data_IF_960618675750
#
_entry.id   IF_960618675750
#
_cell.length_a   1.000
_cell.length_b   1.000
_cell.length_c   1.000
_cell.angle_alpha   90.00
_cell.angle_beta   90.00
_cell.angle_gamma   90.00
#
_symmetry.space_group_name_H-M   'P 1'
#
loop_
_entity.id
_entity.type
_entity.pdbx_description
1 polymer ?
#
# COMPACT_ATOMS: atom_id res chain seq x y z
N UNK A 1 0.40 -0.42 -28.92
CA UNK A 1 0.58 1.17 -28.64
C UNK A 1 2.11 1.49 -29.66
N UNK A 2 1.98 2.35 -30.12
CA UNK A 2 3.53 2.67 -31.05
C UNK A 2 3.95 3.64 -30.52
N UNK A 3 5.14 3.26 -30.12
CA UNK A 3 6.15 4.23 -29.73
C UNK A 3 5.83 5.91 -30.26
N UNK A 4 5.59 6.22 -31.24
CA UNK A 4 4.60 7.61 -31.16
C UNK A 4 3.60 8.06 -30.80
N UNK A 5 2.68 7.17 -30.47
CA UNK A 5 1.14 7.53 -29.75
C UNK A 5 1.73 7.54 -28.27
N UNK A 6 2.91 6.89 -27.21
CA UNK A 6 3.04 7.04 -26.48
C UNK A 6 3.56 8.31 -25.92
N UNK A 7 4.46 8.63 -26.83
CA UNK A 7 5.30 10.09 -26.75
C UNK A 7 4.06 11.61 -27.03
N UNK A 8 3.30 11.01 -27.87
CA UNK A 8 2.27 12.09 -28.19
C UNK A 8 1.01 12.07 -26.71
N UNK A 9 0.67 10.88 -26.38
CA UNK A 9 0.11 10.96 -24.84
C UNK A 9 0.86 11.38 -23.75
N UNK A 10 2.17 11.55 -23.51
CA UNK A 10 2.81 12.09 -22.86
C UNK A 10 3.02 14.03 -22.81
N UNK A 11 2.89 13.97 -23.97
CA UNK A 11 3.15 15.53 -24.44
C UNK A 11 1.66 15.96 -23.79
N UNK A 12 0.31 15.82 -24.51
CA UNK A 12 -0.44 15.88 -24.15
C UNK A 12 -1.05 15.63 -22.69
N UNK A 13 -0.35 15.10 -21.81
CA UNK A 13 -0.40 14.85 -19.72
C UNK A 13 0.64 15.76 -19.56
N UNK A 14 1.61 16.31 -19.61
CA UNK A 14 2.29 16.89 -19.52
C UNK A 14 1.98 18.76 -19.71
N UNK A 15 1.13 19.02 -21.03
CA UNK A 15 0.34 20.18 -20.89
C UNK A 15 -0.47 20.45 -20.40
N UNK A 16 -0.94 19.10 -19.96
CA UNK A 16 -2.50 19.36 -18.96
C UNK A 16 -2.33 19.97 -18.09
N UNK A 17 -1.11 19.50 -17.12
CA UNK A 17 -0.04 19.35 -15.77
C UNK A 17 0.23 20.71 -15.54
N UNK A 18 1.23 21.24 -17.11
CA UNK A 18 1.55 22.98 -16.67
C UNK A 18 0.60 23.87 -17.08
N UNK A 19 -0.81 23.57 -17.61
CA UNK A 19 -2.18 24.45 -17.78
C UNK A 19 -2.64 24.54 -16.03
N UNK A 20 -2.35 23.16 -15.20
CA UNK A 20 -2.87 23.73 -14.29
C UNK A 20 -1.93 24.10 -12.66
N UNK A 21 -0.75 24.40 -12.96
CA UNK A 21 0.45 24.54 -12.74
C UNK A 21 1.15 23.77 -11.15
N UNK A 22 1.19 22.43 -11.84
CA UNK A 22 1.11 21.42 -10.99
C UNK A 22 2.76 21.17 -11.28
N UNK A 23 3.53 21.21 -10.23
CA UNK A 23 4.46 20.48 -10.36
C UNK A 23 4.64 19.26 -10.51
N UNK A 24 4.77 18.42 -11.46
CA UNK A 24 4.79 17.15 -11.99
C UNK A 24 5.91 16.50 -12.61
N UNK A 25 6.34 15.18 -12.59
CA UNK A 25 7.00 14.38 -13.43
C UNK A 25 6.13 13.08 -13.79
N UNK A 26 6.25 13.74 -15.15
CA UNK A 26 5.76 12.16 -16.06
C UNK A 26 6.86 11.10 -16.18
N UNK A 27 6.91 9.98 -15.27
CA UNK A 27 7.77 8.78 -16.05
C UNK A 27 7.12 8.20 -17.07
N UNK A 28 7.75 7.78 -17.63
CA UNK A 28 7.32 6.43 -19.07
C UNK A 28 8.12 5.34 -18.91
N UNK A 29 7.04 4.04 -19.61
CA UNK A 29 8.18 2.95 -19.22
C UNK A 29 9.97 2.95 -19.49
N UNK A 30 9.69 3.83 -20.68
CA UNK A 30 11.34 3.68 -21.19
C UNK A 30 12.03 4.32 -20.31
N UNK A 31 11.79 5.61 -19.23
CA UNK A 31 12.49 6.13 -18.16
C UNK A 31 12.74 5.11 -17.39
N UNK A 32 11.47 4.19 -17.12
CA UNK A 32 11.71 3.55 -15.79
C UNK A 32 12.33 2.39 -16.36
N UNK A 33 12.94 1.76 -17.60
CA UNK A 33 13.65 1.04 -18.22
C UNK A 33 15.18 1.61 -18.04
N UNK A 34 15.29 2.54 -18.20
CA UNK A 34 16.54 3.35 -18.19
C UNK A 34 17.22 3.40 -16.71
N UNK A 35 16.06 3.98 -15.63
CA UNK A 35 16.70 3.64 -14.34
C UNK A 35 16.94 2.51 -13.97
N UNK A 36 16.05 1.51 -14.09
CA UNK A 36 16.62 0.33 -13.61
C UNK A 36 17.77 -0.74 -14.02
N UNK A 37 18.26 -0.05 -15.76
CA UNK A 37 19.40 -0.35 -16.33
C UNK A 37 20.38 0.28 -15.60
N UNK A 38 20.39 1.58 -14.93
CA UNK A 38 21.46 2.74 -14.45
C UNK A 38 22.15 1.52 -12.97
N UNK A 39 20.34 1.08 -12.27
CA UNK A 39 20.50 0.58 -11.10
C UNK A 39 21.20 -0.60 -11.24
N UNK A 40 21.06 -1.27 -12.44
CA UNK A 40 21.94 -3.05 -12.93
C UNK A 40 23.32 -2.64 -12.92
N UNK A 41 23.99 -1.42 -13.58
CA UNK A 41 25.39 -1.63 -12.95
C UNK A 41 26.38 -0.98 -11.51
N UNK A 42 25.29 -1.27 -10.70
CA UNK A 42 25.75 -0.92 -9.53
C UNK A 42 25.22 -2.39 -8.38
N UNK A 43 24.34 -2.81 -8.58
CA UNK A 43 23.72 -4.33 -8.23
C UNK A 43 24.34 -5.40 -9.09
N UNK A 44 23.36 -6.30 -8.33
CA UNK A 44 24.23 -7.57 -8.59
C UNK A 44 23.01 -7.94 -10.36
N UNK A 45 23.60 -8.00 -11.43
CA UNK A 45 23.30 -8.24 -12.87
C UNK A 45 21.47 -9.47 -12.30
N UNK A 46 21.42 -10.22 -11.29
CA UNK A 46 20.71 -11.20 -11.47
C UNK A 46 19.20 -10.42 -10.86
N UNK A 47 19.64 -9.54 -9.61
CA UNK A 47 18.69 -8.70 -8.86
C UNK A 47 18.13 -8.05 -9.43
N UNK A 48 18.65 -7.03 -10.95
CA UNK A 48 18.42 -6.48 -12.06
C UNK A 48 17.29 -6.93 -13.03
N UNK A 49 17.73 -8.24 -13.44
CA UNK A 49 16.83 -8.56 -14.70
C UNK A 49 15.17 -9.02 -13.58
N UNK A 50 15.42 -9.61 -12.55
CA UNK A 50 14.09 -9.93 -11.49
C UNK A 50 13.68 -8.87 -11.52
N UNK A 51 14.04 -7.02 -11.12
CA UNK A 51 13.07 -6.18 -10.67
C UNK A 51 13.06 -5.49 -11.91
N UNK A 52 13.67 -5.80 -13.20
CA UNK A 52 12.91 -5.10 -14.69
C UNK A 52 11.88 -6.05 -14.86
N UNK A 53 11.92 -7.21 -15.28
CA UNK A 53 10.67 -8.36 -15.22
C UNK A 53 9.71 -7.73 -14.51
N UNK A 54 9.92 -7.84 -12.77
CA UNK A 54 8.76 -7.66 -11.93
C UNK A 54 8.42 -6.44 -11.82
N UNK A 55 8.60 -5.00 -12.51
CA UNK A 55 7.89 -3.46 -12.52
C UNK A 55 7.74 -3.25 -13.64
N UNK A 56 8.37 -4.03 -14.75
CA UNK A 56 7.65 -3.62 -16.31
C UNK A 56 7.49 -4.19 -16.93
N UNK A 57 6.86 -5.52 -16.54
CA UNK A 57 5.86 -6.61 -17.41
C UNK A 57 4.54 -6.98 -16.86
N UNK A 58 3.31 -6.28 -16.68
CA UNK A 58 3.62 -5.16 -17.23
C UNK A 58 3.59 -3.72 -16.88
N UNK A 59 3.96 -3.05 -17.54
CA UNK A 59 3.92 -1.44 -16.08
C UNK A 59 2.89 -0.79 -16.05
N UNK A 60 2.03 -0.79 -15.43
CA UNK A 60 0.82 -1.14 -14.85
C UNK A 60 0.32 -1.20 -13.58
N UNK A 61 -0.39 -0.02 -12.90
CA UNK A 61 -1.21 -0.18 -11.78
C UNK A 61 -0.57 -0.31 -10.51
N UNK A 62 -0.46 -1.65 -9.83
CA UNK A 62 0.29 -1.55 -8.51
C UNK A 62 2.23 -1.34 -8.86
N UNK A 63 2.67 -1.91 -10.04
CA UNK A 63 3.74 -1.84 -10.71
C UNK A 63 4.41 -0.54 -10.72
N UNK A 64 3.52 0.27 -11.44
CA UNK A 64 3.78 2.12 -11.68
C UNK A 64 3.91 2.63 -10.16
N UNK A 65 3.16 2.08 -9.19
CA UNK A 65 2.98 2.66 -7.95
C UNK A 65 4.31 2.38 -7.19
N UNK A 66 4.82 1.17 -7.14
CA UNK A 66 5.97 0.63 -6.61
C UNK A 66 7.17 1.23 -7.57
N UNK A 67 7.28 1.71 -8.61
CA UNK A 67 8.39 2.18 -9.28
C UNK A 67 8.17 3.54 -8.44
N UNK A 68 7.50 4.15 -8.65
CA UNK A 68 7.13 5.59 -8.39
C UNK A 68 7.84 5.51 -6.69
N UNK A 69 7.31 4.72 -5.80
CA UNK A 69 7.47 4.55 -4.63
C UNK A 69 9.53 4.19 -4.17
N UNK A 70 9.93 3.52 -5.36
CA UNK A 70 11.30 3.42 -5.48
C UNK A 70 12.34 4.84 -5.42
N UNK A 71 11.78 5.64 -6.58
CA UNK A 71 12.44 6.39 -7.59
C UNK A 71 11.93 7.93 -6.61
N UNK A 72 11.71 8.27 -5.88
CA UNK A 72 10.93 9.29 -4.99
C UNK A 72 11.87 9.58 -3.95
N UNK A 73 12.10 10.78 -3.96
CA UNK A 73 13.09 11.47 -3.16
C UNK A 73 12.51 12.40 -2.00
N UNK A 74 10.52 12.26 -2.36
CA UNK A 74 9.89 12.86 -0.88
C UNK A 74 10.06 12.17 0.33
N UNK A 75 9.93 12.48 1.52
CA UNK A 75 9.64 12.08 2.97
C UNK A 75 8.94 11.24 3.12
N UNK A 76 7.42 12.16 2.48
CA UNK A 76 6.36 11.68 2.62
C UNK A 76 5.90 11.12 1.18
N UNK A 77 5.13 10.08 1.07
CA UNK A 77 4.84 9.48 0.20
C UNK A 77 2.81 9.54 0.06
N UNK A 78 2.11 9.95 -0.20
CA UNK A 78 0.54 10.16 -0.79
C UNK A 78 0.58 9.14 -2.38
N UNK A 79 0.02 8.02 -2.13
CA UNK A 79 -0.70 6.97 -3.20
C UNK A 79 -1.75 7.12 -3.15
N UNK A 80 -2.58 7.34 -4.65
CA UNK A 80 -3.95 7.24 -4.52
C UNK A 80 -4.33 6.26 -6.20
N UNK A 81 -5.27 5.56 -6.37
CA UNK A 81 -6.04 4.77 -6.91
C UNK A 81 -6.43 6.02 -8.13
N UNK A 82 -5.93 5.51 -9.70
CA UNK A 82 -7.19 5.59 -10.23
C UNK A 82 -8.66 6.33 -10.51
N UNK A 83 -8.96 5.14 -10.01
CA UNK A 83 -10.38 4.90 -9.49
C UNK A 83 -11.39 5.79 -8.21
N UNK A 84 -10.39 6.75 -7.83
CA UNK A 84 -10.59 7.58 -6.53
C UNK A 84 -10.59 9.15 -6.82
N UNK A 85 -11.43 9.53 -6.07
CA UNK A 85 -11.59 11.25 -6.30
C UNK A 85 -11.78 11.95 -5.10
N UNK A 86 -11.33 13.09 -4.83
CA UNK A 86 -11.97 14.03 -4.00
C UNK A 86 -12.77 13.87 -3.04
N UNK A 87 -13.31 13.17 -1.86
CA UNK A 87 -14.50 13.48 -1.30
C UNK A 87 -14.90 14.68 -0.64
N UNK A 88 -16.47 14.82 -0.72
CA UNK A 88 -16.71 16.33 -0.21
C UNK A 88 -17.27 15.34 1.47
N UNK A 89 -16.95 16.51 2.42
CA UNK A 89 -17.71 16.40 3.34
C UNK A 89 -18.85 16.79 3.26
N UNK A 90 -20.22 16.15 3.60
CA UNK A 90 -21.74 16.06 3.98
C UNK A 90 -22.27 16.85 4.62
N UNK A 91 -21.53 17.50 5.61
CA UNK A 91 -22.06 19.04 6.44
C UNK A 91 -21.60 20.47 5.17
N UNK A 92 -20.72 20.28 4.86
CA UNK A 92 -20.39 21.82 4.40
C UNK A 92 -20.51 21.38 2.58
N UNK A 93 -19.96 20.26 2.10
CA UNK A 93 -20.23 20.17 0.56
C UNK A 93 -18.99 20.63 0.20
N UNK A 94 -18.07 20.61 1.08
CA UNK A 94 -16.66 21.98 0.86
C UNK A 94 -15.65 19.90 0.39
N UNK A 95 -14.78 20.12 -0.46
CA UNK A 95 -14.13 18.98 -0.84
C UNK A 95 -12.96 18.86 0.07
N UNK A 96 -12.70 17.49 0.93
CA UNK A 96 -11.39 17.20 1.91
C UNK A 96 -10.19 17.31 0.86
N UNK A 97 -9.60 17.73 1.88
CA UNK A 97 -8.19 17.91 1.11
C UNK A 97 -7.04 16.02 2.21
N UNK A 98 -7.57 15.45 1.30
CA UNK A 98 -6.74 13.84 1.62
C UNK A 98 -5.24 14.11 1.73
N UNK A 99 -4.98 14.76 1.12
CA UNK A 99 -3.25 14.95 1.34
C UNK A 99 -2.40 15.65 2.39
N UNK A 100 -3.24 17.04 2.76
CA UNK A 100 -3.27 17.53 4.45
C UNK A 100 -3.52 16.50 5.38
N UNK A 101 -4.75 16.30 5.08
CA UNK A 101 -5.30 14.71 6.10
C UNK A 101 -4.55 14.08 6.52
N UNK A 102 -3.73 13.28 5.69
CA UNK A 102 -2.42 12.08 5.79
C UNK A 102 -1.42 13.01 6.15
N UNK A 103 -0.77 13.73 5.98
CA UNK A 103 -0.04 14.45 6.47
C UNK A 103 0.13 15.32 8.04
N UNK A 104 -0.96 15.14 8.21
CA UNK A 104 -1.41 15.51 9.64
C UNK A 104 -1.17 14.31 10.17
N UNK A 105 -2.04 13.09 9.99
CA UNK A 105 -1.47 11.89 10.89
C UNK A 105 -0.34 11.42 10.93
N UNK A 106 0.44 11.34 9.53
CA UNK A 106 1.84 11.43 9.55
C UNK A 106 2.85 12.13 10.63
N UNK A 107 2.48 13.30 10.49
CA UNK A 107 3.15 14.39 11.56
C UNK A 107 2.76 14.26 12.96
N UNK A 108 1.55 13.49 13.34
CA UNK A 108 0.85 13.61 14.53
C UNK A 108 1.44 11.94 15.12
N UNK A 109 2.01 11.84 16.53
CA UNK A 109 2.03 10.68 17.22
C UNK A 109 0.64 10.08 17.45
N UNK A 110 1.45 8.52 17.00
CA UNK A 110 0.54 7.57 17.52
C UNK A 110 0.68 6.62 18.70
N UNK A 111 -0.45 5.70 19.34
CA UNK A 111 -0.21 5.12 20.74
C UNK A 111 -0.85 4.31 20.49
N UNK A 112 -0.22 2.86 19.54
CA UNK A 112 -0.22 1.71 19.32
C UNK A 112 -0.02 0.56 21.14
N UNK A 113 0.59 0.96 21.96
CA UNK A 113 0.66 0.46 22.86
C UNK A 113 -0.55 0.25 23.94
N UNK A 114 -1.40 1.08 24.23
CA UNK A 114 -2.34 0.61 24.98
C UNK A 114 -3.48 1.29 24.25
N UNK A 115 -5.01 1.09 24.44
CA UNK A 115 -5.91 1.04 23.53
C UNK A 115 -6.72 2.13 24.46
N UNK A 116 -6.70 3.35 24.24
CA UNK A 116 -7.69 4.07 25.20
C UNK A 116 -9.12 4.20 24.91
N UNK A 117 -9.89 3.86 26.11
CA UNK A 117 -11.25 2.93 25.96
C UNK A 117 -11.66 4.58 26.05
N UNK A 118 -11.52 5.90 26.08
CA UNK A 118 -11.56 6.98 25.81
C UNK A 118 -12.14 8.03 24.48
N UNK A 119 -11.69 6.83 23.82
CA UNK A 119 -11.62 7.36 22.11
C UNK A 119 -13.52 6.97 21.81
N UNK A 120 -13.71 8.49 21.56
CA UNK A 120 -15.11 8.41 21.11
C UNK A 120 -15.21 9.11 19.64
N UNK A 121 -15.29 8.50 18.68
CA UNK A 121 -15.53 9.24 17.17
C UNK A 121 -15.85 10.36 17.00
N UNK A 122 -17.23 10.90 17.74
CA UNK A 122 -17.75 11.97 17.67
C UNK A 122 -17.15 13.33 18.73
N UNK A 123 -16.13 13.03 19.04
CA UNK A 123 -15.85 14.01 20.11
C UNK A 123 -14.17 14.01 19.83
N UNK A 124 -13.88 14.67 18.34
CA UNK A 124 -12.70 14.56 17.83
C UNK A 124 -11.57 15.37 18.82
N UNK A 125 -12.36 16.54 19.52
CA UNK A 125 -11.30 17.26 20.41
C UNK A 125 -10.92 16.54 21.81
N UNK A 126 -11.41 15.53 21.84
CA UNK A 126 -11.28 14.58 23.13
C UNK A 126 -9.81 14.04 23.09
N UNK A 127 -8.68 14.69 23.81
CA UNK A 127 -7.48 14.69 23.62
C UNK A 127 -7.38 14.10 25.41
N UNK A 128 -7.92 12.93 26.00
CA UNK A 128 -8.20 12.60 27.29
C UNK A 128 -7.56 11.42 26.98
N UNK A 129 -6.74 10.95 28.41
CA UNK A 129 -6.36 9.37 28.44
C UNK A 129 -7.43 8.78 29.42
N UNK A 130 -7.38 7.82 29.34
CA UNK A 130 -8.38 7.02 30.29
C UNK A 130 -7.93 6.81 31.56
N UNK A 131 -8.34 6.61 33.03
CA UNK A 131 -7.60 6.33 34.18
C UNK A 131 -7.22 5.20 34.17
N UNK A 132 -5.77 5.01 34.39
CA UNK A 132 -4.70 4.25 34.19
C UNK A 132 -3.46 4.08 33.22
N UNK A 133 -4.35 5.05 32.16
CA UNK A 133 -2.82 4.93 31.01
C UNK A 133 -1.91 5.40 31.24
N UNK A 134 -1.06 4.48 31.23
CA UNK A 134 0.68 4.67 31.21
C UNK A 134 1.28 6.01 31.38
N UNK A 135 1.41 7.11 31.87
CA UNK A 135 1.96 8.38 31.69
C UNK A 135 3.40 8.18 30.65
N UNK A 136 4.10 7.36 31.10
CA UNK A 136 5.32 6.96 29.85
C UNK A 136 4.62 6.94 28.23
N UNK A 137 3.42 6.03 28.23
CA UNK A 137 2.99 5.90 26.80
C UNK A 137 2.24 7.01 26.21
N UNK A 138 2.11 7.93 26.87
CA UNK A 138 1.01 9.50 26.38
C UNK A 138 2.10 10.07 25.33
N UNK A 139 3.27 10.06 25.48
CA UNK A 139 4.20 10.92 24.59
C UNK A 139 3.89 9.79 22.96
N UNK A 140 3.57 8.78 22.90
CA UNK A 140 3.03 8.04 21.59
C UNK A 140 4.72 7.89 21.11
N UNK A 141 4.65 7.17 19.97
CA UNK A 141 5.44 7.08 18.79
C UNK A 141 5.04 7.83 17.04
N UNK A 142 6.19 7.72 16.83
CA UNK A 142 6.78 8.04 15.13
C UNK A 142 5.39 7.66 14.89
N UNK A 143 4.55 8.00 13.84
CA UNK A 143 3.40 7.84 12.69
C UNK A 143 4.20 7.00 11.81
N UNK A 144 4.25 6.29 11.24
CA UNK A 144 5.04 5.71 9.59
C UNK A 144 4.07 5.68 8.47
N UNK A 145 2.81 5.00 8.73
CA UNK A 145 1.55 4.86 7.68
C UNK A 145 0.25 5.58 8.31
N UNK A 146 -0.46 6.49 7.28
CA UNK A 146 -1.75 7.05 7.27
C UNK A 146 -2.82 5.87 6.25
N UNK A 147 -3.68 5.36 6.71
CA UNK A 147 -4.59 4.81 5.79
C UNK A 147 -6.11 5.60 5.88
N UNK A 148 -6.18 5.89 4.87
CA UNK A 148 -7.58 6.06 4.29
C UNK A 148 -8.73 5.36 4.58
N UNK A 149 -9.82 5.53 4.17
CA UNK A 149 -10.97 4.99 3.53
C UNK A 149 -11.60 5.47 2.51
N UNK A 150 -12.66 4.94 2.19
CA UNK A 150 -13.27 5.43 1.31
C UNK A 150 -14.63 5.22 1.13
N UNK A 151 -15.77 6.48 1.03
CA UNK A 151 -16.95 6.80 0.69
C UNK A 151 -17.00 6.32 -0.90
N UNK A 152 -18.79 5.73 -1.01
CA UNK A 152 -18.96 5.21 -2.02
C UNK A 152 -19.08 3.47 -2.28
N UNK A 153 -18.35 3.29 -3.20
CA UNK A 153 -17.67 1.58 -3.44
C UNK A 153 -16.85 1.03 -2.01
N UNK A 154 -17.27 0.30 -1.35
CA UNK A 154 -16.36 -0.36 0.08
C UNK A 154 -15.32 -1.26 -0.70
N UNK A 155 -14.40 -1.04 -0.38
CA UNK A 155 -13.18 -2.27 -0.91
C UNK A 155 -13.68 -4.01 -0.15
N UNK A 156 -13.77 -4.35 -1.14
CA UNK A 156 -14.76 -5.42 -0.58
C UNK A 156 -13.48 -6.51 -1.48
N UNK A 157 -13.38 -7.52 -1.16
CA UNK A 157 -13.49 -8.89 -2.11
C UNK A 157 -14.25 -9.38 -2.98
N UNK A 158 -13.98 -9.96 -3.59
CA UNK A 158 -14.88 -10.46 -4.82
C UNK A 158 -16.31 -11.19 -3.62
N UNK A 159 -16.11 -12.08 -2.97
CA UNK A 159 -16.83 -13.18 -2.64
C UNK A 159 -18.14 -11.98 -1.53
N UNK A 160 -17.12 -11.03 -0.93
CA UNK A 160 -17.96 -9.99 -0.48
C UNK A 160 -19.02 -8.92 -1.11
N UNK A 161 -17.88 -8.47 -2.55
CA UNK A 161 -18.68 -7.87 -3.13
C UNK A 161 -20.18 -8.67 -4.04
N UNK A 162 -19.84 -9.94 -4.32
CA UNK A 162 -21.36 -10.53 -4.91
C UNK A 162 -22.51 -10.86 -3.70
N UNK A 163 -22.29 -11.12 -2.59
CA UNK A 163 -23.01 -11.38 -1.32
C UNK A 163 -23.75 -9.73 -1.37
N UNK A 164 -22.86 -8.74 -1.72
CA UNK A 164 -23.52 -6.97 -1.09
C UNK A 164 -23.12 -5.97 -1.92
N UNK A 165 -23.73 -6.47 -3.67
CA UNK A 165 -23.54 -5.77 -4.92
C UNK A 165 -24.15 -4.26 -4.62
N UNK A 166 -25.32 -4.26 -3.79
CA UNK A 166 -25.52 -3.08 -3.78
C UNK A 166 -25.04 -1.74 -2.26
N UNK A 167 -24.28 -2.52 -1.85
CA UNK A 167 -23.86 -2.09 0.00
C UNK A 167 -22.78 -0.63 -0.47
N UNK A 168 -23.04 0.50 0.00
CA UNK A 168 -22.36 1.74 -0.32
C UNK A 168 -22.15 2.44 0.76
N UNK A 169 -20.95 3.05 1.16
CA UNK A 169 -20.21 3.68 2.40
C UNK A 169 -20.81 5.14 2.13
N UNK A 170 -21.42 5.58 2.90
CA UNK A 170 -22.03 6.83 2.99
C UNK A 170 -21.71 7.69 4.09
N UNK A 171 -21.35 7.61 5.02
CA UNK A 171 -21.20 8.13 6.21
C UNK A 171 -19.48 8.02 6.32
N UNK A 172 -19.44 9.80 6.41
CA UNK A 172 -18.05 10.06 6.66
C UNK A 172 -17.96 10.36 8.55
N UNK A 173 -16.91 10.07 9.21
CA UNK A 173 -16.90 10.12 10.36
C UNK A 173 -15.57 10.82 10.95
N UNK A 174 -15.04 11.76 11.10
CA UNK A 174 -14.13 12.11 11.55
C UNK A 174 -12.85 11.97 12.99
N UNK A 175 -12.52 10.89 12.48
CA UNK A 175 -12.30 9.98 13.45
C UNK A 175 -10.66 9.79 13.23
N UNK A 176 -9.50 9.49 13.46
CA UNK A 176 -8.30 8.80 13.29
C UNK A 176 -7.95 7.86 14.20
N UNK A 177 -8.00 6.59 14.41
CA UNK A 177 -7.38 5.29 15.32
C UNK A 177 -6.09 5.04 15.20
N UNK A 178 -5.60 4.84 16.07
CA UNK A 178 -4.34 3.85 16.15
C UNK A 178 -4.47 2.68 16.46
N UNK A 179 -3.65 1.92 15.23
CA UNK A 179 -3.79 0.15 14.55
C UNK A 179 -3.01 0.49 16.03
N UNK A 180 -3.46 -1.02 17.16
CA UNK A 180 -2.62 -1.51 18.37
C UNK A 180 -1.72 -2.41 17.54
N UNK A 181 -0.20 -2.31 18.84
CA UNK A 181 0.52 -3.01 18.48
C UNK A 181 -0.06 -4.79 18.37
N UNK A 182 0.83 -5.73 17.39
CA UNK A 182 0.40 -7.03 17.08
C UNK A 182 -0.80 -6.93 16.57
N UNK A 183 -1.43 -6.24 16.27
CA UNK A 183 -2.35 -6.21 15.40
C UNK A 183 -2.52 -6.18 13.66
N UNK A 184 -2.56 -7.66 13.52
CA UNK A 184 -2.49 -7.72 11.70
C UNK A 184 -3.11 -6.21 11.20
N UNK A 185 -2.31 -5.94 9.71
CA UNK A 185 -3.12 -5.14 9.47
C UNK A 185 -3.03 -5.29 7.81
N UNK A 186 -4.22 -5.19 6.88
CA UNK A 186 -4.26 -5.38 6.00
C UNK A 186 -4.24 -3.95 4.98
N UNK A 187 -3.65 -3.62 4.17
CA UNK A 187 -3.74 -2.67 3.77
C UNK A 187 -4.42 -2.89 2.22
N UNK A 188 -5.43 -1.58 1.90
CA UNK A 188 -5.91 -1.26 1.03
C UNK A 188 -5.28 -0.19 0.18
N UNK A 189 -4.07 -0.66 -1.20
CA UNK A 189 -4.03 0.78 -1.47
C UNK A 189 -4.03 1.94 -2.32
N UNK A 190 -5.43 2.03 -1.95
CA UNK A 190 -6.77 3.20 -2.73
C UNK A 190 -5.99 4.51 -2.21
N UNK A 191 -6.21 4.43 -0.84
CA UNK A 191 -5.84 6.05 -0.40
C UNK A 191 -4.79 5.50 0.86
N UNK A 192 -3.85 5.75 0.82
CA UNK A 192 -2.38 5.47 1.83
C UNK A 192 -1.47 6.43 1.90
N UNK A 193 -0.77 6.98 3.14
CA UNK A 193 0.84 7.91 3.01
C UNK A 193 1.49 7.47 3.77
N UNK A 194 2.73 7.38 3.53
CA UNK A 194 3.97 6.89 4.72
C UNK A 194 5.03 7.78 4.63
N UNK A 195 6.13 7.49 5.35
CA UNK A 195 6.98 7.71 5.52
C UNK A 195 8.24 6.73 4.89
N UNK A 196 8.60 7.44 3.87
CA UNK A 196 9.12 6.69 2.84
C UNK A 196 10.72 6.37 3.09
N UNK A 197 11.06 6.70 3.81
CA UNK A 197 11.98 6.48 4.93
C UNK A 197 13.01 5.70 6.26
N UNK A 198 10.96 5.39 6.48
CA UNK A 198 10.84 4.51 7.61
C UNK A 198 10.23 3.32 7.24
N UNK A 199 9.20 3.42 6.36
CA UNK A 199 8.79 1.90 6.22
C UNK A 199 8.60 2.03 4.51
N UNK A 200 9.61 2.79 3.76
CA UNK A 200 9.39 2.14 2.04
C UNK A 200 9.53 0.96 2.23
N UNK A 201 10.71 0.68 2.15
CA UNK A 201 10.74 -0.86 1.63
C UNK A 201 9.73 -2.15 1.98
N UNK A 202 9.12 -1.66 2.80
CA UNK A 202 7.99 -2.44 2.96
C UNK A 202 6.56 -2.39 1.80
N UNK A 203 6.56 -1.23 1.39
CA UNK A 203 5.65 -0.47 0.16
C UNK A 203 6.02 -1.27 -0.99
N UNK A 204 6.16 -2.46 -1.29
CA UNK A 204 5.83 -3.17 -2.63
C UNK A 204 5.12 -4.06 -2.72
N UNK A 205 3.71 -2.93 -3.41
CA UNK A 205 2.66 -3.24 -4.16
C UNK A 205 2.22 -4.41 -5.55
N UNK A 206 3.32 -5.30 -5.88
CA UNK A 206 3.51 -5.97 -6.78
C UNK A 206 4.47 -7.63 -6.02
N UNK A 207 3.79 -8.53 -6.29
CA UNK A 207 4.84 -10.03 -5.56
C UNK A 207 4.78 -10.82 -7.10
N UNK A 208 3.86 -10.54 -7.97
CA UNK A 208 3.53 -11.24 -8.80
C UNK A 208 5.04 -11.20 -10.23
N UNK A 209 5.67 -11.95 -10.39
CA UNK A 209 6.74 -12.24 -11.80
C UNK A 209 5.86 -12.62 -13.07
N UNK A 210 5.34 -11.86 -13.76
CA UNK A 210 4.60 -11.67 -14.87
C UNK A 210 4.49 -13.56 -15.63
N UNK A 211 2.93 -14.04 -15.45
CA UNK A 211 2.90 -15.06 -15.86
C UNK A 211 1.36 -15.44 -15.26
N UNK A 212 0.36 -16.72 -16.20
CA UNK A 212 -0.67 -17.08 -15.57
C UNK A 212 -0.76 -17.38 -14.19
N UNK A 213 0.46 -17.93 -13.96
CA UNK A 213 0.49 -18.68 -12.23
C UNK A 213 1.18 -18.40 -11.22
N UNK A 214 0.84 -16.48 -11.52
CA UNK A 214 1.08 -15.63 -9.71
C UNK A 214 0.37 -15.94 -9.24
N UNK A 215 0.66 -16.06 -7.78
CA UNK A 215 -0.17 -16.44 -6.64
C UNK A 215 -0.85 -15.32 -6.45
N UNK A 216 -0.38 -14.01 -6.66
CA UNK A 216 -1.61 -12.94 -6.02
C UNK A 216 -1.85 -11.65 -7.48
N UNK A 217 -1.61 -12.72 -8.29
CA UNK A 217 -1.94 -11.70 -9.85
C UNK A 217 -3.13 -11.50 -9.76
N UNK A 218 -4.37 -10.91 -9.76
CA UNK A 218 -5.33 -10.49 -10.45
C UNK A 218 -5.08 -9.61 -11.65
N UNK A 219 -5.87 -9.76 -12.21
CA UNK A 219 -6.03 -9.00 -13.64
C UNK A 219 -5.73 -7.62 -13.26
N UNK A 220 -5.37 -6.29 -14.46
CA UNK A 220 -5.15 -4.98 -14.06
C UNK A 220 -6.20 -4.01 -13.16
N UNK A 221 -7.53 -4.83 -11.81
CA UNK A 221 -7.91 -4.33 -11.36
C UNK A 221 -7.54 -3.92 -10.09
N UNK A 222 -8.38 -3.03 -8.90
CA UNK A 222 -8.00 -2.53 -8.11
C UNK A 222 -7.89 -3.33 -7.06
N UNK A 223 -7.53 -4.46 -6.94
CA UNK A 223 -8.39 -5.75 -5.78
C UNK A 223 -7.22 -6.79 -6.05
N UNK A 224 -6.28 -6.31 -6.04
CA UNK A 224 -4.73 -7.01 -5.40
C UNK A 224 -4.71 -7.19 -4.18
N UNK A 225 -4.39 -8.53 -3.97
CA UNK A 225 -4.07 -8.86 -2.66
C UNK A 225 -2.37 -9.02 -1.92
N UNK A 226 -1.43 -8.56 -3.63
CA UNK A 226 -0.74 -7.62 -3.23
C UNK A 226 -0.04 -6.73 -1.92
N UNK A 227 -1.03 -5.96 -2.30
CA UNK A 227 -1.51 -4.48 -1.15
C UNK A 227 -1.68 -5.15 0.70
N UNK A 228 -2.38 -6.36 0.55
CA UNK A 228 -2.58 -6.76 1.61
C UNK A 228 -0.86 -7.32 2.66
N UNK A 229 -0.31 -8.19 1.41
CA UNK A 229 0.81 -8.26 1.99
C UNK A 229 1.66 -7.35 2.44
N UNK A 230 1.60 -6.82 1.50
CA UNK A 230 2.43 -5.37 1.83
C UNK A 230 1.99 -4.78 2.86
N UNK A 231 1.10 -4.73 3.83
CA UNK A 231 0.42 -3.97 4.66
C UNK A 231 0.50 -4.80 5.82
N UNK A 232 0.61 -6.25 5.87
CA UNK A 232 0.91 -7.68 6.41
C UNK A 232 2.73 -7.39 7.12
N UNK A 233 3.25 -6.81 6.21
CA UNK A 233 4.93 -6.63 6.45
C UNK A 233 5.37 -5.53 7.03
N UNK A 234 4.60 -4.32 6.62
CA UNK A 234 4.95 -3.09 7.03
C UNK A 234 4.60 -2.98 8.27
N UNK A 235 3.22 -3.42 8.59
CA UNK A 235 2.85 -3.80 10.25
C UNK A 235 3.84 -4.39 11.38
N UNK A 236 4.40 -6.13 10.99
CA UNK A 236 5.18 -6.21 11.30
C UNK A 236 6.49 -5.22 11.79
N UNK A 237 7.06 -4.85 10.67
CA UNK A 237 7.90 -4.16 10.47
C UNK A 237 7.76 -3.00 11.64
N UNK A 238 6.94 -2.02 11.54
CA UNK A 238 6.30 -0.94 12.42
C UNK A 238 6.21 -1.35 13.95
N UNK A 239 5.77 -2.21 14.50
CA UNK A 239 5.64 -2.62 15.63
C UNK A 239 7.30 -3.47 16.08
N UNK A 240 7.62 -3.46 15.14
CA UNK A 240 9.59 -4.33 15.51
C UNK A 240 10.19 -3.02 15.73
N UNK A 241 10.56 -2.08 14.85
CA UNK A 241 10.91 -1.02 15.31
C UNK A 241 10.33 0.30 16.24
N UNK A 242 9.32 0.02 16.80
CA UNK A 242 8.29 0.97 17.88
C UNK A 242 7.59 1.86 16.86
N UNK A 243 7.22 1.93 15.71
CA UNK A 243 6.52 2.82 15.37
C UNK A 243 5.08 2.55 15.50
N UNK A 244 4.41 3.56 14.90
CA UNK A 244 2.77 3.56 14.66
C UNK A 244 1.96 3.97 13.20
N UNK A 245 0.86 3.08 13.15
CA UNK A 245 0.46 2.67 12.13
C UNK A 245 -1.39 3.51 12.37
N UNK A 246 -1.86 4.48 11.12
CA UNK A 246 -3.38 4.94 11.70
C UNK A 246 -3.73 4.74 10.73
N UNK A 247 -5.34 4.97 10.90
CA UNK A 247 -6.65 4.26 9.78
C UNK A 247 -7.76 5.36 10.36
N UNK A 248 -8.56 5.47 9.18
CA UNK A 248 -9.88 6.65 9.42
C UNK A 248 -9.26 7.74 8.44
N UNK A 249 -9.67 8.97 8.99
CA UNK A 249 -9.57 10.09 8.15
C UNK A 249 -8.20 9.93 7.32
N UNK A 250 -8.09 10.37 5.92
CA UNK A 250 -8.66 10.99 4.92
C UNK A 250 -9.73 10.08 4.71
N UNK A 251 -11.10 10.17 3.65
CA UNK A 251 -11.71 9.89 2.93
C UNK A 251 -11.69 10.69 1.54
N UNK A 252 -11.43 9.23 0.76
CA UNK A 252 -11.85 9.63 -0.88
C UNK A 252 -12.98 9.26 -1.35
N UNK A 253 -14.02 9.51 -2.27
CA UNK A 253 -14.66 8.77 -3.10
C UNK A 253 -14.04 8.22 -4.42
N UNK A 254 -14.98 6.68 -4.06
CA UNK A 254 -14.58 5.83 -4.89
C UNK A 254 -16.26 5.91 -6.18
N UNK A 255 -16.49 5.98 -6.99
CA UNK A 255 -17.79 5.77 -7.89
C UNK A 255 -18.08 5.08 -8.97
N UNK A 256 -19.51 4.62 -8.41
CA UNK A 256 -19.65 3.69 -9.13
C UNK A 256 -19.11 3.19 -10.79
N UNK A 257 -18.35 4.19 -11.36
CA UNK A 257 -17.82 4.16 -12.90
C UNK A 257 -16.95 3.46 -12.87
N UNK A 258 -16.05 3.36 -11.52
CA UNK A 258 -14.73 2.77 -11.87
C UNK A 258 -15.10 0.83 -11.92
N UNK A 259 -14.93 0.37 -12.76
CA UNK A 259 -14.96 -1.03 -13.56
C UNK A 259 -16.71 -1.69 -13.13
N UNK A 260 -17.65 -1.39 -12.09
CA UNK A 260 -18.77 -1.60 -11.68
C UNK A 260 -19.57 -1.07 -12.33
N UNK A 261 -20.45 -0.47 -13.47
CA UNK A 261 -21.48 -0.65 -13.62
C UNK A 261 -22.86 -1.41 -13.58
N UNK A 262 -23.73 -0.87 -13.18
CA UNK A 262 -24.92 -1.68 -11.87
C UNK A 262 -25.70 -3.04 -12.30
N UNK A 263 -25.55 -3.69 -14.25
CA UNK A 263 -25.74 -4.37 -14.62
C UNK A 263 -24.38 -5.57 -14.65
N UNK A 264 -22.78 -4.41 -14.52
CA UNK A 264 -21.63 -5.54 -14.39
C UNK A 264 -20.92 -5.75 -12.73
N UNK A 265 -21.65 -5.02 -11.83
CA UNK A 265 -21.32 -5.62 -10.58
C UNK A 265 -21.25 -6.79 -10.22
N UNK A 266 -21.83 -8.02 -10.05
CA UNK A 266 -22.17 -9.25 -10.08
C UNK A 266 -21.52 -9.62 -11.15
N UNK A 267 -21.01 -9.21 -12.12
CA UNK A 267 -20.40 -9.95 -13.60
C UNK A 267 -18.43 -9.80 -13.18
N UNK A 268 -18.01 -8.25 -13.07
CA UNK A 268 -17.39 -7.87 -12.16
C UNK A 268 -16.93 -8.19 -11.29
N UNK A 269 -17.21 -8.81 -10.39
CA UNK A 269 -16.88 -9.62 -9.04
C UNK A 269 -17.21 -11.15 -9.31
N UNK A 270 -17.64 -11.61 -9.68
CA UNK A 270 -17.33 -13.23 -10.67
C UNK A 270 -16.06 -13.15 -11.47
N UNK A 271 -15.70 -12.56 -12.45
CA UNK A 271 -14.57 -12.00 -12.50
C UNK A 271 -13.34 -11.92 -11.70
N UNK A 272 -13.32 -11.26 -10.58
CA UNK A 272 -12.30 -10.89 -9.75
C UNK A 272 -12.28 -12.56 -9.21
N UNK A 273 -13.16 -13.15 -9.03
CA UNK A 273 -13.36 -14.67 -8.15
C UNK A 273 -12.37 -15.06 -8.44
N UNK A 274 -12.31 -15.28 -9.91
CA UNK A 274 -11.62 -16.11 -10.89
C UNK A 274 -9.89 -16.27 -10.18
N UNK A 275 -9.72 -14.62 -9.67
CA UNK A 275 -8.48 -14.09 -10.00
C UNK A 275 -7.89 -14.55 -8.45
N UNK A 276 -8.40 -14.02 -7.50
CA UNK A 276 -8.70 -13.63 -5.70
C UNK A 276 -9.00 -15.32 -5.12
N UNK A 277 -9.45 -16.24 -5.55
CA UNK A 277 -9.98 -17.17 -5.16
C UNK A 277 -8.66 -18.27 -4.65
N UNK A 278 -7.60 -18.12 -5.31
CA UNK A 278 -6.25 -18.94 -4.45
C UNK A 278 -6.08 -18.19 -3.59
N UNK A 279 -5.36 -16.70 -3.50
CA UNK A 279 -4.92 -15.79 -3.07
C UNK A 279 -5.70 -16.02 -1.70
N UNK A 280 -6.84 -15.98 -2.09
CA UNK A 280 -8.06 -15.53 -0.37
C UNK A 280 -7.49 -16.81 0.08
N UNK A 281 -7.70 -18.10 -0.30
CA UNK A 281 -7.25 -19.81 0.30
C UNK A 281 -6.11 -19.75 1.00
N UNK A 282 -4.83 -18.99 0.56
CA UNK A 282 -3.58 -18.96 1.13
C UNK A 282 -3.75 -17.51 1.73
N UNK A 283 -4.19 -16.84 2.20
CA UNK A 283 -4.27 -16.15 3.12
C UNK A 283 -4.32 -16.66 4.56
N UNK A 284 -5.32 -17.52 4.51
CA UNK A 284 -5.88 -18.41 6.15
C UNK A 284 -4.49 -19.42 6.23
N UNK A 285 -3.48 -19.58 5.48
CA UNK A 285 -2.45 -20.30 6.01
C UNK A 285 -1.32 -18.89 6.40
N UNK A 286 -1.54 -18.03 5.66
CA UNK A 286 -0.53 -17.07 6.03
C UNK A 286 -0.31 -16.29 7.14
N UNK A 287 -1.69 -15.94 7.34
CA UNK A 287 -2.11 -15.04 8.66
C UNK A 287 -1.72 -15.63 10.01
N UNK A 288 -1.74 -17.18 10.23
CA UNK A 288 -0.83 -17.75 11.40
C UNK A 288 0.58 -17.24 10.86
N UNK A 289 1.10 -17.24 10.10
CA UNK A 289 2.62 -17.18 9.74
C UNK A 289 2.86 -15.73 10.51
N UNK A 290 2.02 -14.40 9.81
CA UNK A 290 2.48 -13.34 10.04
C UNK A 290 2.38 -12.96 11.71
N UNK A 291 1.42 -13.60 12.35
CA UNK A 291 0.75 -13.63 13.86
C UNK A 291 1.72 -14.15 14.97
N UNK A 292 2.87 -14.92 14.36
CA UNK A 292 3.90 -15.56 14.82
C UNK A 292 5.47 -14.99 14.53
N UNK A 293 4.98 -14.12 13.79
CA UNK A 293 6.43 -13.23 12.97
C UNK A 293 7.53 -13.18 14.11
N UNK A 294 8.69 -13.19 14.44
CA UNK A 294 9.71 -12.41 15.11
C UNK A 294 10.71 -12.23 14.47
N UNK A 295 10.79 -10.33 14.86
CA UNK A 295 12.20 -10.19 13.90
C UNK A 295 13.33 -10.17 14.78
N UNK A 296 14.71 -10.31 14.29
CA UNK A 296 15.76 -10.05 15.05
C UNK A 296 15.72 -9.03 15.68
N UNK A 297 16.75 -9.09 16.43
CA UNK A 297 17.34 -7.35 17.65
C UNK A 297 18.01 -7.13 16.69
N UNK A 298 19.07 -7.55 15.56
CA UNK A 298 19.66 -7.21 14.82
C UNK A 298 19.33 -6.46 13.96
N UNK A 299 17.86 -6.26 13.15
CA UNK A 299 17.35 -5.66 12.16
C UNK A 299 16.33 -4.32 12.90
N UNK A 300 17.31 -3.49 12.92
CA UNK A 300 17.48 -2.45 13.14
C UNK A 300 16.54 -1.09 12.36
N UNK A 301 16.18 -1.06 10.87
CA UNK A 301 16.26 -0.35 10.08
C UNK A 301 14.99 -1.30 8.64
N UNK A 302 13.85 -0.58 8.20
CA UNK A 302 13.12 -1.29 7.83
C UNK A 302 13.69 -2.30 6.38
N UNK A 303 14.38 -1.97 5.80
CA UNK A 303 15.26 -2.79 4.91
C UNK A 303 15.91 -4.39 5.48
N UNK A 304 16.84 -4.08 6.98
CA UNK A 304 16.80 -5.57 7.35
C UNK A 304 15.71 -6.29 7.51
N UNK A 305 14.95 -5.83 8.07
CA UNK A 305 13.63 -6.04 9.03
C UNK A 305 12.92 -6.96 7.63
N UNK A 306 13.03 -6.36 6.61
CA UNK A 306 11.97 -7.12 5.25
C UNK A 306 12.85 -7.81 4.64
N UNK A 307 14.04 -7.86 4.43
CA UNK A 307 14.49 -8.60 4.06
C UNK A 307 14.93 -10.03 4.75
N UNK A 308 14.23 -9.61 6.34
CA UNK A 308 14.90 -10.97 7.46
C UNK A 308 13.26 -11.92 6.82
N UNK A 309 11.89 -10.67 7.08
CA UNK A 309 10.91 -11.36 6.30
C UNK A 309 11.02 -12.29 5.30
N UNK A 310 11.74 -12.03 3.81
CA UNK A 310 11.60 -12.47 3.21
C UNK A 310 12.36 -14.44 3.51
N UNK A 311 13.52 -13.94 3.76
CA UNK A 311 13.73 -15.63 4.28
C UNK A 311 13.36 -16.03 5.21
N UNK A 312 12.66 -15.72 6.01
CA UNK A 312 10.98 -16.26 6.75
C UNK A 312 10.23 -16.81 5.84
N UNK A 313 9.61 -16.42 5.01
CA UNK A 313 8.91 -16.51 4.12
C UNK A 313 9.58 -17.89 3.22
N UNK A 314 10.62 -17.76 2.77
CA UNK A 314 11.29 -18.48 2.37
C UNK A 314 11.40 -20.07 2.85
N UNK A 315 11.91 -20.19 4.04
CA UNK A 315 11.76 -20.89 4.91
C UNK A 315 10.80 -21.77 5.02
N UNK A 316 9.74 -20.76 5.29
CA UNK A 316 9.05 -21.36 6.46
C UNK A 316 7.43 -21.53 5.19
N UNK A 317 7.16 -21.13 4.11
CA UNK A 317 5.67 -20.72 3.57
C UNK A 317 5.92 -21.73 2.09
N UNK A 318 7.35 -21.92 1.87
CA UNK A 318 7.68 -23.09 0.43
C UNK A 318 6.99 -24.29 0.91
N UNK A 319 6.63 -24.83 1.96
CA UNK A 319 5.98 -26.19 2.32
C UNK A 319 4.24 -25.80 1.60
N UNK A 320 3.99 -24.83 1.80
CA UNK A 320 2.42 -24.58 1.67
C UNK A 320 2.50 -24.55 -0.09
N UNK A 321 3.19 -23.62 -0.71
CA UNK A 321 2.77 -23.19 -2.11
C UNK A 321 4.48 -23.22 -2.24
N UNK A 322 5.04 -23.77 -3.54
CA UNK A 322 6.25 -23.61 -3.96
C UNK A 322 6.85 -21.74 -4.29
N UNK A 323 5.38 -21.30 -4.76
CA UNK A 323 5.57 -19.90 -5.26
C UNK A 323 5.62 -18.77 -4.41
N UNK A 324 5.81 -19.31 -3.30
CA UNK A 324 6.69 -18.31 -2.25
C UNK A 324 8.19 -18.60 -2.16
N UNK A 325 8.59 -18.96 -2.65
CA UNK A 325 9.98 -19.54 -2.83
C UNK A 325 10.18 -17.81 -4.15
N UNK A 326 9.84 -17.72 -4.93
CA UNK A 326 10.00 -16.58 -5.98
C UNK A 326 9.06 -15.34 -4.99
N UNK A 327 8.17 -15.66 -4.43
CA UNK A 327 8.08 -14.43 -3.60
C UNK A 327 8.85 -13.44 -2.80
N UNK A 328 9.84 -14.46 -1.81
CA UNK A 328 10.97 -14.33 -1.80
C UNK A 328 12.07 -13.66 -1.46
N UNK A 329 12.34 -14.05 -3.13
CA UNK A 329 13.40 -13.39 -4.30
C UNK A 329 13.04 -12.61 -4.80
N UNK A 330 11.42 -11.67 -5.46
CA UNK A 330 11.28 -10.90 -5.08
C UNK A 330 11.40 -9.90 -4.05
N UNK A 331 11.13 -10.01 -3.02
CA UNK A 331 11.36 -9.49 -1.85
C UNK A 331 12.73 -8.81 -1.35
N UNK A 332 13.28 -9.73 -1.76
CA UNK A 332 15.04 -9.58 -1.35
C UNK A 332 15.84 -8.71 -2.60
N UNK A 333 15.37 -9.06 -3.64
CA UNK A 333 15.46 -8.11 -4.80
C UNK A 333 14.86 -6.67 -4.56
N UNK A 334 14.26 -6.46 -4.11
CA UNK A 334 13.20 -4.88 -3.92
C UNK A 334 13.92 -4.53 -2.71
N UNK A 335 14.13 -5.01 -1.43
CA UNK A 335 15.00 -4.59 -0.22
C UNK A 335 16.81 -4.70 -1.40
N UNK A 336 16.95 -5.43 -1.79
CA UNK A 336 18.73 -4.40 -2.06
C UNK A 336 18.61 -3.74 -3.27
N UNK A 337 17.44 -3.43 -4.18
CA UNK A 337 17.16 -1.87 -4.51
C UNK A 337 16.92 -0.74 -4.29
N UNK A 338 16.17 -1.09 -3.12
CA UNK A 338 15.64 0.28 -1.90
C UNK A 338 17.38 0.37 -1.50
N UNK A 339 17.61 -0.53 -0.70
CA UNK A 339 19.51 -0.02 -0.21
C UNK A 339 20.29 0.37 -1.53
N UNK A 340 20.29 -0.16 -2.31
CA UNK A 340 21.18 0.83 -3.57
C UNK A 340 21.18 2.06 -3.85
N UNK A 341 20.06 2.23 -3.87
CA UNK A 341 19.34 3.91 -3.75
C UNK A 341 19.32 4.85 -2.58
N UNK A 342 18.99 4.00 -1.68
CA UNK A 342 19.30 5.38 -0.81
C UNK A 342 20.41 5.36 -0.09
N UNK A 343 21.25 4.54 0.11
CA UNK A 343 22.95 3.90 0.01
C UNK A 343 23.20 5.00 -0.35
N UNK A 344 22.95 6.10 -1.63
CA UNK A 344 23.76 7.15 -2.09
C UNK A 344 23.76 8.43 -1.79
N UNK A 345 22.72 8.97 -0.68
CA UNK A 345 21.89 10.11 -0.10
C UNK A 345 23.04 10.42 1.52
#
# INVERSE_FOLDING_TARGET
MDEEEQDEQQKVLQNLLLLHELNSEVVTKRDAEKFLEALATKSSKRHSITLSSLLLNPFVGSACRSFGFLVSKARYVVSFLEDVVPAKDLGSGELLDAVEQHLANLRSKATPYYFNTLYDPHRADSVGFVRGYPFSLRLGVTTVMSHGLSLGLPDYDAPTAIVKPHERTQRYVDAVVTIPKGSLFPLSGSNVAFDRRLIGPCMLLRLGIGGQDSLFSGSSSSTSVDDVWAGLCAKVVADHLGFGVKTGVPYVWRGPDSSFSSNGAVAGALASLKTEFKPLLLLEDVVPFFQTLRLSKNATNAEDCYAEIARMVKGKLRGLDPSFERVAAVMETWADAWKAINSAV
#
